data_IF_030694041791
#
_entry.id   IF_030694041791
#
_cell.length_a   1.000
_cell.length_b   1.000
_cell.length_c   1.000
_cell.angle_alpha   90.00
_cell.angle_beta   90.00
_cell.angle_gamma   90.00
#
_symmetry.space_group_name_H-M   'P 1'
#
loop_
_entity.id
_entity.type
_entity.pdbx_description
1 polymer ?
#
# COMPACT_ATOMS: atom_id res chain seq x y z
N UNK A 1 -25.10 -11.27 13.00
CA UNK A 1 -24.69 -10.12 12.51
C UNK A 1 -26.37 -9.84 12.26
N UNK A 2 -26.63 -8.64 13.13
CA UNK A 2 -27.98 -8.12 12.85
C UNK A 2 -28.19 -7.19 11.85
N UNK A 3 -27.31 -6.42 10.79
CA UNK A 3 -27.37 -5.75 10.32
C UNK A 3 -26.88 -6.64 8.77
N UNK A 4 -27.81 -6.28 7.88
CA UNK A 4 -27.70 -6.72 6.38
C UNK A 4 -26.49 -5.96 5.70
N UNK A 5 -25.71 -6.61 4.96
CA UNK A 5 -24.59 -5.83 4.10
C UNK A 5 -25.39 -5.58 2.79
N UNK A 6 -25.36 -4.02 2.64
CA UNK A 6 -25.76 -3.32 1.37
C UNK A 6 -24.95 -2.91 0.45
N UNK A 7 -25.27 -2.19 -0.20
CA UNK A 7 -24.65 -1.95 -1.64
C UNK A 7 -23.32 -0.23 -1.39
N UNK A 8 -23.79 0.10 -0.90
CA UNK A 8 -23.22 1.04 0.59
C UNK A 8 -22.92 0.70 1.90
N UNK A 9 -22.45 -0.57 2.27
CA UNK A 9 -21.26 -1.07 3.08
C UNK A 9 -19.67 -0.96 2.87
N UNK A 10 -19.62 0.00 3.67
CA UNK A 10 -17.81 0.34 3.97
C UNK A 10 -16.85 -0.78 4.25
N UNK A 11 -15.83 -1.39 3.30
CA UNK A 11 -15.24 -2.35 3.38
C UNK A 11 -13.60 -1.92 3.93
N UNK A 12 -12.94 -2.45 4.47
CA UNK A 12 -11.27 -1.98 4.53
C UNK A 12 -10.88 -2.39 3.06
N UNK A 13 -10.03 -2.43 2.13
CA UNK A 13 -10.30 -2.98 1.12
C UNK A 13 -8.53 -3.69 1.12
N UNK A 14 -8.10 -3.71 2.03
CA UNK A 14 -6.75 -4.17 1.89
C UNK A 14 -5.70 -4.13 1.02
N UNK A 15 -5.79 -5.24 0.39
CA UNK A 15 -4.85 -5.62 -1.16
C UNK A 15 -5.12 -5.00 -2.33
N UNK A 16 -6.57 -4.65 -2.33
CA UNK A 16 -7.05 -4.14 -3.41
C UNK A 16 -6.67 -2.27 -4.02
N UNK A 17 -6.41 -2.08 -2.88
CA UNK A 17 -5.83 -0.67 -2.55
C UNK A 17 -5.13 -0.63 -3.78
N UNK A 18 -4.37 -1.68 -4.23
CA UNK A 18 -3.20 -1.67 -4.65
C UNK A 18 -3.44 -1.05 -6.36
N UNK A 19 -4.42 -2.05 -6.75
CA UNK A 19 -4.77 -1.18 -8.71
C UNK A 19 -5.48 0.27 -8.27
N UNK A 20 -6.06 0.68 -7.51
CA UNK A 20 -5.94 1.99 -7.63
C UNK A 20 -5.23 3.04 -7.05
N UNK A 21 -4.22 2.69 -6.05
CA UNK A 21 -2.97 3.24 -6.23
C UNK A 21 -2.35 3.53 -7.92
N UNK A 22 -2.19 1.56 -8.32
CA UNK A 22 -0.92 1.78 -9.78
C UNK A 22 -1.76 2.97 -10.36
N UNK A 23 -3.74 2.69 -10.77
CA UNK A 23 -4.29 3.68 -11.54
C UNK A 23 -3.96 5.48 -11.14
N UNK A 24 -4.21 5.08 -9.91
CA UNK A 24 -3.52 7.20 -9.59
C UNK A 24 -2.10 7.32 -10.14
N UNK A 25 -0.76 6.37 -9.74
CA UNK A 25 0.22 6.68 -10.14
C UNK A 25 1.01 7.18 -11.96
N UNK A 26 -0.25 5.89 -11.97
CA UNK A 26 -0.10 6.30 -13.58
C UNK A 26 -0.71 7.60 -14.37
N UNK A 27 -1.63 8.22 -13.93
CA UNK A 27 -2.37 9.08 -14.21
C UNK A 27 -1.25 10.52 -13.81
N UNK A 28 -0.78 10.22 -12.51
CA UNK A 28 0.26 11.36 -12.22
C UNK A 28 1.69 11.66 -13.18
N UNK A 29 2.28 10.19 -13.83
CA UNK A 29 3.24 10.23 -14.81
C UNK A 29 2.78 10.88 -15.65
N UNK A 30 1.88 10.80 -16.14
CA UNK A 30 1.24 10.60 -17.55
C UNK A 30 0.52 12.23 -17.79
N UNK A 31 0.09 13.14 -16.36
CA UNK A 31 -0.06 14.41 -16.48
C UNK A 31 1.51 15.24 -16.51
N UNK A 32 2.50 14.48 -15.27
CA UNK A 32 3.65 15.22 -15.36
C UNK A 32 4.97 14.87 -16.13
N UNK A 33 4.34 13.97 -17.50
CA UNK A 33 5.69 13.70 -18.41
C UNK A 33 6.76 12.72 -17.75
N UNK A 34 6.62 11.97 -16.85
CA UNK A 34 7.82 11.33 -16.40
C UNK A 34 7.42 9.68 -16.68
N UNK A 35 8.63 9.13 -17.32
CA UNK A 35 8.41 8.33 -17.61
C UNK A 35 8.66 7.22 -16.42
N UNK A 36 8.09 6.28 -16.94
CA UNK A 36 7.14 4.62 -16.23
C UNK A 36 8.88 3.92 -15.54
N UNK A 37 9.93 4.04 -16.34
CA UNK A 37 11.63 3.70 -16.04
C UNK A 37 12.20 4.79 -15.35
N UNK A 38 11.62 5.62 -15.25
CA UNK A 38 12.09 6.84 -14.54
C UNK A 38 12.73 5.95 -13.03
N UNK A 39 14.14 6.40 -12.69
CA UNK A 39 14.34 6.15 -11.66
C UNK A 39 13.79 6.98 -10.21
N UNK A 40 12.79 6.63 -9.25
CA UNK A 40 12.04 6.77 -8.34
C UNK A 40 13.15 8.24 -7.55
N UNK A 41 14.03 7.86 -7.05
CA UNK A 41 15.29 8.26 -6.25
C UNK A 41 14.94 9.83 -6.65
N UNK A 42 14.78 10.50 -8.15
CA UNK A 42 14.69 11.45 -8.12
C UNK A 42 13.61 12.23 -7.37
N UNK A 43 12.45 11.65 -7.14
CA UNK A 43 11.78 12.27 -6.49
C UNK A 43 11.35 11.73 -4.74
N UNK A 44 11.84 10.50 -4.15
CA UNK A 44 12.40 10.04 -3.24
C UNK A 44 13.64 9.59 -3.04
N UNK A 45 14.75 10.73 -2.18
CA UNK A 45 16.11 10.59 -2.12
C UNK A 45 16.55 9.66 -0.86
N UNK A 46 15.29 9.33 -0.24
CA UNK A 46 15.73 8.31 0.88
C UNK A 46 15.77 6.89 0.40
N UNK A 47 15.70 6.59 -1.17
CA UNK A 47 15.77 5.46 -1.67
C UNK A 47 17.36 5.02 -2.30
N UNK A 48 18.32 6.45 -1.95
CA UNK A 48 19.70 6.17 -2.04
C UNK A 48 20.18 4.96 -1.07
N UNK A 49 19.72 5.37 0.10
CA UNK A 49 20.37 4.33 1.43
C UNK A 49 19.92 3.04 1.67
N UNK A 50 18.70 2.94 0.55
CA UNK A 50 17.99 1.35 1.12
C UNK A 50 19.15 0.35 1.00
N UNK A 51 19.29 -0.50 1.87
CA UNK A 51 19.98 -1.65 1.79
C UNK A 51 19.63 -3.01 1.48
N UNK A 52 20.00 -4.05 1.01
CA UNK A 52 20.05 -4.98 0.78
C UNK A 52 20.54 -5.84 1.68
N UNK A 53 19.63 -7.10 1.86
CA UNK A 53 19.35 -7.87 2.75
C UNK A 53 20.45 -9.19 2.08
N UNK A 54 21.44 -9.35 3.22
CA UNK A 54 22.29 -10.09 2.37
C UNK A 54 22.41 -11.53 3.77
N UNK A 55 22.08 -12.63 3.40
CA UNK A 55 21.74 -14.09 4.76
C UNK A 55 23.29 -14.84 4.24
N UNK A 56 24.51 -14.78 4.79
CA UNK A 56 25.24 -15.65 4.88
C UNK A 56 25.41 -16.53 5.83
N UNK A 57 25.33 -18.04 6.49
CA UNK A 57 25.75 -19.04 6.83
C UNK A 57 25.14 -18.14 8.33
N UNK A 58 24.21 -18.08 8.47
CA UNK A 58 22.78 -17.70 9.49
C UNK A 58 23.34 -16.44 10.24
N UNK A 59 23.86 -15.14 9.15
CA UNK A 59 24.31 -14.13 9.82
C UNK A 59 23.24 -13.21 8.76
N UNK A 60 22.58 -12.27 8.86
CA UNK A 60 21.82 -11.36 8.32
C UNK A 60 23.36 -9.83 8.36
N UNK A 61 23.55 -9.67 7.14
CA UNK A 61 24.39 -8.33 6.21
C UNK A 61 23.68 -7.66 5.72
N UNK A 62 23.64 -6.54 5.76
CA UNK A 62 23.20 -5.44 5.22
C UNK A 62 23.95 -4.42 4.26
N UNK A 63 24.11 -4.75 3.01
CA UNK A 63 24.56 -4.37 1.62
C UNK A 63 24.24 -2.96 1.24
N UNK A 64 25.59 -2.03 0.74
CA UNK A 64 24.74 -1.03 0.09
C UNK A 64 25.01 -0.98 -1.45
N UNK A 65 24.34 -1.56 -2.44
CA UNK A 65 24.32 -1.29 -3.89
C UNK A 65 24.20 0.08 -4.70
N UNK A 66 24.88 0.06 -5.62
CA UNK A 66 24.01 1.05 -6.25
C UNK A 66 23.27 0.47 -7.31
N UNK A 67 21.92 0.61 -6.95
CA UNK A 67 20.59 0.48 -7.68
C UNK A 67 20.09 1.35 -7.79
N UNK A 68 19.08 0.96 -8.91
CA UNK A 68 17.78 2.50 -8.78
C UNK A 68 16.82 1.49 -8.83
N UNK A 69 15.55 1.56 -8.10
CA UNK A 69 14.51 1.58 -8.30
C UNK A 69 13.52 2.13 -9.18
N UNK A 70 12.94 1.99 -10.22
CA UNK A 70 11.90 2.45 -11.23
C UNK A 70 10.73 2.26 -10.93
N UNK A 71 9.57 3.40 -11.45
CA UNK A 71 8.22 3.12 -11.10
C UNK A 71 7.76 1.56 -11.45
N UNK A 72 7.89 1.93 -12.76
CA UNK A 72 7.77 0.06 -13.23
C UNK A 72 8.29 -1.29 -12.21
N UNK A 73 9.37 -0.82 -11.90
CA UNK A 73 9.61 -1.77 -10.46
C UNK A 73 8.85 -1.83 -9.56
N UNK A 74 8.01 -0.73 -9.10
CA UNK A 74 7.00 -0.78 -8.08
C UNK A 74 5.59 -1.42 -8.14
N UNK A 75 5.45 -1.10 -9.02
CA UNK A 75 4.22 -1.01 -10.16
C UNK A 75 4.24 -3.00 -9.95
N UNK A 76 5.16 -3.33 -10.73
CA UNK A 76 5.22 -4.11 -10.68
C UNK A 76 5.47 -6.05 -9.80
N UNK A 77 5.90 -5.18 -8.86
CA UNK A 77 6.20 -5.61 -7.50
C UNK A 77 8.23 -6.66 -8.01
N UNK A 78 8.43 -6.24 -8.83
CA UNK A 78 10.24 -6.29 -8.78
C UNK A 78 11.12 -5.80 -8.20
N UNK A 79 10.48 -4.44 -7.28
CA UNK A 79 11.54 -3.66 -7.03
C UNK A 79 12.35 -3.94 -5.73
N UNK A 80 12.51 -5.21 -5.35
CA UNK A 80 12.90 -6.20 -4.47
C UNK A 80 12.67 -5.74 -2.63
N UNK A 81 11.38 -5.33 -2.77
CA UNK A 81 10.90 -4.94 -1.51
C UNK A 81 10.11 -5.99 -1.09
N UNK A 82 10.22 -6.79 -0.05
CA UNK A 82 9.11 -7.86 0.99
C UNK A 82 8.47 -7.10 2.28
N UNK A 83 7.19 -8.21 2.37
CA UNK A 83 6.49 -8.25 3.44
C UNK A 83 7.14 -8.53 4.37
N UNK A 84 7.16 -8.69 5.93
CA UNK A 84 6.88 -9.06 6.67
C UNK A 84 6.44 -10.70 6.77
N UNK A 85 5.34 -10.71 6.27
CA UNK A 85 4.29 -12.18 6.55
C UNK A 85 4.82 -12.84 4.90
N UNK A 86 5.57 -12.59 5.06
CA UNK A 86 5.77 -13.06 2.99
C UNK A 86 7.25 -13.70 3.30
N UNK A 87 8.20 -13.03 3.82
CA UNK A 87 9.72 -13.35 4.25
C UNK A 87 10.28 -13.20 4.96
N UNK A 88 10.73 -14.46 5.45
CA UNK A 88 11.21 -14.91 6.71
C UNK A 88 12.33 -14.09 7.32
N UNK A 89 13.68 -13.53 6.67
CA UNK A 89 14.47 -12.66 6.92
C UNK A 89 14.20 -11.01 7.88
N UNK A 90 12.94 -11.11 7.42
CA UNK A 90 12.18 -9.40 7.34
C UNK A 90 11.11 -9.94 8.54
N UNK A 91 10.80 -11.09 8.51
CA UNK A 91 9.78 -11.13 9.52
C UNK A 91 10.71 -11.44 11.31
N UNK A 92 11.85 -11.76 11.12
CA UNK A 92 12.44 -12.07 12.05
C UNK A 92 13.54 -10.69 11.87
N UNK A 93 13.89 -10.39 11.20
CA UNK A 93 14.09 -8.78 11.89
C UNK A 93 13.04 -7.37 12.52
N UNK A 94 11.82 -8.09 12.25
CA UNK A 94 10.74 -7.31 12.84
C UNK A 94 10.58 -7.83 14.61
N UNK A 95 10.60 -8.83 14.75
CA UNK A 95 10.74 -9.78 15.51
C UNK A 95 11.47 -9.73 16.63
N UNK A 96 13.03 -9.22 15.96
CA UNK A 96 14.14 -8.84 16.94
C UNK A 96 14.13 -7.21 17.34
N UNK A 97 13.08 -6.64 16.62
CA UNK A 97 12.85 -5.12 16.92
C UNK A 97 14.04 -4.20 16.51
N UNK A 98 14.71 -5.09 15.04
CA UNK A 98 15.39 -4.15 14.18
C UNK A 98 14.78 -3.64 13.20
N UNK A 99 13.36 -3.69 12.77
CA UNK A 99 12.67 -2.99 11.93
C UNK A 99 10.94 -2.82 12.54
N UNK A 100 10.85 -2.05 12.30
CA UNK A 100 9.09 -1.28 12.47
C UNK A 100 8.32 -2.32 11.99
N UNK A 101 7.17 -2.77 12.56
CA UNK A 101 6.50 -4.12 12.13
C UNK A 101 5.13 -2.77 10.95
N UNK A 102 4.87 -3.84 10.20
CA UNK A 102 3.64 -2.70 9.14
C UNK A 102 2.84 -2.53 10.22
N UNK A 103 2.03 -0.96 9.96
CA UNK A 103 1.34 -0.56 10.34
C UNK A 103 0.73 0.34 9.70
N UNK A 104 -0.35 0.72 9.82
CA UNK A 104 -1.25 1.43 8.96
C UNK A 104 -1.75 2.81 9.30
N UNK A 105 -1.08 3.97 8.84
CA UNK A 105 -0.76 5.63 9.35
C UNK A 105 0.47 5.87 10.03
N UNK A 106 1.25 5.09 9.62
CA UNK A 106 2.49 5.16 9.92
C UNK A 106 3.23 4.84 8.80
N UNK A 107 4.83 5.09 8.66
CA UNK A 107 5.43 5.04 7.26
C UNK A 107 6.86 3.80 7.58
N UNK A 108 7.45 3.99 8.65
CA UNK A 108 8.74 3.54 9.34
C UNK A 108 8.72 2.16 8.68
N UNK A 109 7.91 1.46 8.38
CA UNK A 109 7.96 0.32 8.31
C UNK A 109 8.82 0.01 6.56
N UNK A 110 8.56 1.27 5.66
CA UNK A 110 9.05 1.86 4.28
C UNK A 110 10.27 1.60 4.89
N UNK A 111 11.07 1.47 5.47
CA UNK A 111 12.55 1.63 5.81
C UNK A 111 13.14 -0.08 5.88
N UNK A 112 12.54 -1.11 5.64
CA UNK A 112 13.06 -2.17 5.23
C UNK A 112 13.76 -2.61 4.42
N UNK A 113 14.54 -2.95 4.20
CA UNK A 113 15.69 -3.50 3.49
C UNK A 113 15.19 -4.07 2.35
N UNK A 114 15.68 -4.14 1.23
CA UNK A 114 15.81 -4.73 -0.18
C UNK A 114 15.90 -6.73 0.37
N UNK A 115 14.84 -7.62 -0.04
CA UNK A 115 15.38 -8.47 -0.55
C UNK A 115 16.06 -9.46 -1.60
N UNK A 116 16.38 -8.79 -2.56
CA UNK A 116 16.85 -9.05 -4.13
C UNK A 116 16.75 -7.72 -4.66
N UNK A 117 17.79 -8.24 -5.63
CA UNK A 117 18.00 -6.55 -6.55
C UNK A 117 16.77 -5.74 -7.30
N UNK A 118 16.62 -4.67 -7.47
CA UNK A 118 15.25 -4.27 -8.54
C UNK A 118 15.68 -5.48 -10.14
N UNK A 119 14.36 -5.83 -10.32
CA UNK A 119 14.22 -6.29 -11.62
C UNK A 119 14.72 -7.94 -11.61
N UNK A 120 15.12 -8.34 -10.86
CA UNK A 120 16.09 -9.91 -10.12
C UNK A 120 15.05 -10.72 -10.11
N UNK A 121 13.76 -10.53 -8.91
CA UNK A 121 12.42 -11.33 -8.70
C UNK A 121 11.48 -10.62 -8.45
N UNK A 122 10.15 -11.55 -8.71
CA UNK A 122 9.18 -10.57 -8.12
C UNK A 122 8.93 -11.07 -7.01
N UNK A 123 8.50 -9.91 -5.81
CA UNK A 123 8.06 -10.00 -4.34
C UNK A 123 7.69 -9.77 -4.01
N UNK A 124 6.12 -9.94 -3.52
CA UNK A 124 5.23 -9.27 -3.22
C UNK A 124 5.47 -8.25 -1.89
N UNK A 125 5.50 -7.37 -1.88
CA UNK A 125 6.21 -6.56 -0.69
C UNK A 125 5.21 -4.59 -0.57
N UNK A 126 6.42 -3.87 -0.07
CA UNK A 126 5.43 -2.62 0.48
C UNK A 126 5.93 -1.93 -1.03
N UNK A 127 5.95 -1.89 -1.85
CA UNK A 127 6.47 -1.20 -3.22
C UNK A 127 5.45 -0.20 -3.35
N UNK A 128 4.02 -0.31 -3.27
CA UNK A 128 2.83 0.55 -3.06
C UNK A 128 2.88 1.62 -2.05
N UNK A 129 3.74 1.32 -0.86
CA UNK A 129 3.88 2.57 -0.04
C UNK A 129 4.50 3.46 -0.41
N UNK A 130 5.72 3.09 -1.06
CA UNK A 130 6.81 4.05 -2.15
C UNK A 130 6.09 4.54 -3.30
N UNK A 131 5.27 4.16 -3.66
CA UNK A 131 4.13 4.59 -5.15
C UNK A 131 3.14 5.45 -4.31
N UNK A 132 2.67 5.57 -2.47
CA UNK A 132 2.18 6.63 -2.67
C UNK A 132 2.97 7.67 -2.29
N UNK A 133 3.75 7.46 -1.56
CA UNK A 133 5.02 8.57 -1.39
C UNK A 133 5.48 9.63 -2.28
N UNK A 134 5.76 8.74 -3.72
CA UNK A 134 6.06 9.59 -4.71
C UNK A 134 5.27 10.11 -5.56
N UNK A 135 3.82 9.64 -5.54
CA UNK A 135 2.76 10.48 -6.00
C UNK A 135 2.69 11.98 -5.02
N UNK A 136 2.62 11.33 -3.92
CA UNK A 136 2.73 13.09 -3.10
C UNK A 136 3.39 13.50 -3.19
N UNK A 137 4.58 13.17 -3.51
CA UNK A 137 6.15 14.32 -3.38
C UNK A 137 6.28 15.15 -4.90
N UNK A 138 5.53 14.30 -5.80
CA UNK A 138 5.27 14.79 -6.97
C UNK A 138 4.35 15.68 -7.17
N UNK A 139 3.29 15.92 -6.64
CA UNK A 139 2.12 16.18 -6.92
C UNK A 139 1.92 17.82 -5.38
N UNK A 140 2.68 17.23 -4.61
CA UNK A 140 2.58 18.49 -3.08
C UNK A 140 1.20 17.89 -2.66
N UNK A 141 0.63 17.20 -2.97
CA UNK A 141 -0.77 16.63 -2.43
C UNK A 141 -1.28 15.39 -1.75
N UNK A 142 -1.38 14.87 -0.48
CA UNK A 142 -1.66 13.77 -0.30
C UNK A 142 -2.17 12.84 -1.15
N UNK A 143 -1.99 11.49 -0.88
CA UNK A 143 -2.62 10.25 -1.37
C UNK A 143 -4.14 10.29 -1.42
N UNK A 144 -4.73 10.89 -0.70
CA UNK A 144 -6.33 10.82 -0.68
C UNK A 144 -6.61 12.08 -1.53
N UNK A 145 -5.64 13.41 -1.71
CA UNK A 145 -6.29 14.42 -2.27
C UNK A 145 -5.81 13.90 -3.79
N UNK A 146 -5.22 13.57 -4.29
CA UNK A 146 -4.88 12.71 -5.45
C UNK A 146 -5.72 11.74 -5.95
N UNK A 147 -6.28 10.70 -4.92
CA UNK A 147 -7.77 9.73 -5.22
C UNK A 147 -8.89 10.68 -5.84
N UNK A 148 -9.00 11.95 -4.94
CA UNK A 148 -10.43 12.88 -5.17
C UNK A 148 -10.23 13.42 -6.61
N UNK A 149 -8.84 14.21 -7.21
CA UNK A 149 -8.73 14.34 -8.30
C UNK A 149 -9.22 13.34 -9.31
N UNK A 150 -8.24 12.57 -9.20
CA UNK A 150 -7.79 11.52 -10.51
C UNK A 150 -9.10 10.24 -10.40
N UNK A 151 -9.82 10.27 -9.48
CA UNK A 151 -11.06 9.19 -9.43
C UNK A 151 -12.19 9.14 -8.68
N UNK A 152 -11.95 9.80 -7.77
CA UNK A 152 -13.49 9.94 -7.37
C UNK A 152 -14.67 10.61 -7.63
N UNK A 153 -13.84 12.20 -7.78
CA UNK A 153 -14.92 13.39 -8.01
C UNK A 153 -15.02 12.98 -9.61
N UNK A 154 -14.22 12.59 -11.01
CA UNK A 154 -14.75 12.20 -12.12
C UNK A 154 -15.65 11.13 -11.80
N UNK A 155 -15.96 9.99 -11.08
CA UNK A 155 -16.24 9.01 -11.11
C UNK A 155 -17.65 9.04 -10.31
N UNK A 156 -18.12 10.12 -9.58
CA UNK A 156 -18.70 10.41 -8.64
C UNK A 156 -18.99 9.15 -7.36
N UNK A 157 -17.70 8.64 -6.89
CA UNK A 157 -17.52 7.90 -6.67
C UNK A 157 -17.75 8.56 -4.33
N UNK A 158 -18.58 7.89 -3.84
CA UNK A 158 -18.97 8.47 -2.59
C UNK A 158 -18.35 8.02 -1.33
N UNK A 159 -17.94 6.74 -0.91
CA UNK A 159 -17.59 5.79 -0.01
C UNK A 159 -16.33 5.47 -0.17
N UNK A 160 -15.08 5.79 -1.12
CA UNK A 160 -13.93 5.81 -1.48
C UNK A 160 -12.85 6.59 -1.03
N UNK A 161 -12.24 6.35 -0.10
CA UNK A 161 -11.03 7.09 0.64
C UNK A 161 -9.98 6.39 0.97
N UNK A 162 -8.81 7.04 1.20
CA UNK A 162 -7.62 6.66 2.36
C UNK A 162 -7.93 7.24 3.87
N UNK A 163 -8.66 8.18 3.73
CA UNK A 163 -8.84 8.86 5.16
C UNK A 163 -9.46 7.94 5.52
N UNK A 164 -9.43 7.68 7.46
CA UNK A 164 -10.52 6.97 7.85
C UNK A 164 -11.27 8.25 8.94
N UNK A 165 -10.67 9.24 8.97
CA UNK A 165 -11.87 10.46 9.34
C UNK A 165 -12.81 10.55 8.09
N UNK A 166 -12.78 10.53 7.04
CA UNK A 166 -13.76 10.66 5.96
C UNK A 166 -14.97 9.73 5.68
N UNK A 167 -14.62 8.47 6.70
CA UNK A 167 -15.20 7.57 6.81
C UNK A 167 -16.76 7.24 7.33
N UNK A 168 -18.00 7.10 6.82
CA UNK A 168 -18.80 6.95 7.19
C UNK A 168 -18.96 6.06 8.47
N UNK A 169 -18.39 6.00 9.61
CA UNK A 169 -18.26 4.50 10.25
C UNK A 169 -19.65 3.78 10.74
N UNK A 170 -20.65 4.40 10.60
CA UNK A 170 -21.95 3.50 11.05
C UNK A 170 -21.98 2.90 9.74
N UNK A 171 -21.38 2.60 8.57
CA UNK A 171 -21.32 1.90 7.52
C UNK A 171 -20.24 1.03 7.46
N UNK A 172 -19.29 0.92 8.50
CA UNK A 172 -18.24 0.01 8.82
C UNK A 172 -18.60 -1.01 8.71
N UNK A 173 -18.49 -2.53 7.97
CA UNK A 173 -18.23 -3.88 8.36
C UNK A 173 -17.26 -3.86 9.79
N UNK A 174 -17.92 -4.60 9.97
CA UNK A 174 -16.77 -5.15 11.46
C UNK A 174 -15.83 -6.46 10.99
N UNK A 175 -14.80 -5.75 11.71
CA UNK A 175 -13.96 -7.51 11.37
C UNK A 175 -13.58 -8.45 12.54
N UNK A 176 -13.94 -9.79 12.74
CA UNK A 176 -14.16 -10.65 12.78
C UNK A 176 -12.37 -11.51 12.57
N UNK A 177 -12.29 -12.22 13.97
CA UNK A 177 -10.91 -13.53 13.87
C UNK A 177 -11.40 -14.49 14.01
N UNK A 178 -11.39 -15.76 13.87
CA UNK A 178 -11.67 -17.29 13.88
C UNK A 178 -10.66 -17.81 14.40
N UNK A 179 -11.02 -17.77 16.39
CA UNK A 179 -9.89 -18.77 16.71
C UNK A 179 -9.97 -20.29 16.68
N UNK A 180 -9.17 -20.58 17.43
CA UNK A 180 -9.18 -22.22 17.49
C UNK A 180 -9.94 -23.00 17.64
N UNK A 181 -11.32 -22.36 18.70
CA UNK A 181 -12.18 -22.84 18.77
C UNK A 181 -13.49 -22.64 17.93
N UNK A 182 -13.79 -22.16 16.68
CA UNK A 182 -14.40 -21.98 15.92
C UNK A 182 -15.27 -20.67 15.99
N UNK A 183 -15.15 -19.93 17.05
CA UNK A 183 -15.62 -18.73 17.48
C UNK A 183 -15.16 -17.35 17.26
N UNK A 184 -15.87 -17.25 16.73
CA UNK A 184 -15.92 -15.38 15.94
C UNK A 184 -15.56 -14.25 17.15
N UNK A 185 -14.33 -13.82 16.72
CA UNK A 185 -14.17 -12.48 17.99
C UNK A 185 -14.51 -11.09 17.26
N UNK A 186 -14.75 -10.19 17.42
CA UNK A 186 -14.61 -9.27 17.16
C UNK A 186 -13.44 -8.32 17.60
N UNK A 187 -12.69 -8.01 16.17
CA UNK A 187 -11.09 -7.31 16.45
C UNK A 187 -11.26 -5.95 15.84
N UNK A 188 -12.47 -5.68 15.61
CA UNK A 188 -12.24 -4.44 14.43
C UNK A 188 -11.45 -2.85 15.61
N UNK A 189 -11.64 -3.17 16.89
CA UNK A 189 -10.72 -2.11 17.65
C UNK A 189 -9.15 -1.98 17.49
N UNK A 190 -9.04 -3.89 17.76
CA UNK A 190 -7.55 -3.87 17.35
C UNK A 190 -6.80 -3.68 16.43
N UNK A 191 -7.70 -3.47 15.36
CA UNK A 191 -6.84 -3.49 13.96
C UNK A 191 -6.42 -1.88 14.18
N UNK A 192 -5.54 -1.53 13.66
CA UNK A 192 -5.07 0.19 13.31
C UNK A 192 -6.16 0.33 12.24
N UNK A 193 -6.82 0.97 12.21
CA UNK A 193 -7.88 1.54 11.04
C UNK A 193 -7.55 2.72 10.23
N UNK A 194 -6.40 2.73 10.59
CA UNK A 194 -5.53 3.76 9.37
C UNK A 194 -5.75 5.75 9.89
N UNK A 195 -5.31 5.35 11.95
CA UNK A 195 -4.89 6.49 12.48
C UNK A 195 -3.83 7.02 12.25
N UNK A 196 -3.37 8.32 11.47
CA UNK A 196 -1.99 8.75 11.72
C UNK A 196 -2.30 8.91 10.16
N UNK A 197 -1.00 9.92 9.89
CA UNK A 197 -1.23 11.16 8.59
C UNK A 197 -0.27 10.20 7.34
N UNK A 198 -0.50 8.98 7.71
CA UNK A 198 0.43 8.31 6.54
C UNK A 198 -0.66 7.24 6.09
N UNK A 199 -1.06 7.83 4.38
CA UNK A 199 -1.53 7.21 3.62
C UNK A 199 -1.38 5.79 2.89
N UNK A 200 -1.18 4.66 3.42
CA UNK A 200 -0.73 3.45 2.94
C UNK A 200 -1.40 3.07 1.21
N UNK A 201 -0.73 3.32 0.04
CA UNK A 201 -1.36 3.13 -0.71
C UNK A 201 -1.27 1.23 -1.25
N UNK A 202 -0.54 0.57 -0.38
CA UNK A 202 -1.10 -0.67 -0.74
C UNK A 202 -1.95 -1.49 0.26
N UNK A 203 -2.80 -0.91 1.06
CA UNK A 203 -3.58 -1.32 1.72
C UNK A 203 -4.45 -0.80 2.68
N UNK A 204 -4.26 0.77 2.31
CA UNK A 204 -5.35 1.37 2.80
C UNK A 204 -6.59 1.93 3.01
N UNK A 205 -6.90 1.52 1.89
CA UNK A 205 -8.09 2.24 1.02
C UNK A 205 -9.13 1.84 2.26
N UNK A 206 -10.47 2.12 1.65
CA UNK A 206 -11.76 2.77 2.41
C UNK A 206 -12.65 2.44 1.21
N UNK A 207 -13.48 1.37 0.49
CA UNK A 207 -14.42 1.71 -0.18
C UNK A 207 -15.85 1.02 -0.26
N UNK A 208 -16.61 0.90 -1.24
CA UNK A 208 -17.92 0.45 -1.25
C UNK A 208 -18.08 -0.64 -2.45
N UNK A 209 -18.77 -2.02 -2.52
CA UNK A 209 -19.32 -2.22 -3.35
C UNK A 209 -19.86 -1.81 -4.27
N UNK A 210 -20.49 -0.76 -4.27
CA UNK A 210 -20.96 -0.02 -5.36
C UNK A 210 -19.76 1.01 -6.26
N UNK A 211 -19.05 1.44 -5.45
CA UNK A 211 -18.05 2.60 -5.73
C UNK A 211 -16.92 1.64 -6.04
N UNK A 212 -16.47 0.55 -5.95
CA UNK A 212 -15.58 -0.36 -6.36
C UNK A 212 -15.56 -0.51 -7.97
N UNK A 213 -17.06 -1.08 -7.56
CA UNK A 213 -17.57 -1.81 -9.49
C UNK A 213 -17.85 -0.58 -10.21
N UNK A 214 -17.97 0.53 -9.89
CA UNK A 214 -17.41 1.32 -10.99
C UNK A 214 -16.33 2.20 -11.34
N UNK A 215 -15.64 1.74 -10.55
CA UNK A 215 -14.19 2.04 -10.61
C UNK A 215 -13.36 1.05 -12.11
N UNK A 216 -13.92 -0.35 -11.64
CA UNK A 216 -13.77 -1.47 -12.41
C UNK A 216 -14.20 -1.41 -13.91
N UNK A 217 -15.61 -1.21 -14.16
CA UNK A 217 -16.36 -0.77 -15.31
C UNK A 217 -15.32 0.09 -16.14
N UNK A 218 -14.02 0.85 -15.56
CA UNK A 218 -13.20 2.08 -16.66
C UNK A 218 -12.07 0.16 -17.32
N UNK A 219 -12.15 -0.59 -16.65
CA UNK A 219 -11.31 -1.73 -17.97
C UNK A 219 -12.03 -2.50 -18.36
N UNK A 220 -13.43 -2.24 -18.78
CA UNK A 220 -14.00 -3.47 -19.67
C UNK A 220 -14.12 -2.65 -21.26
N UNK A 221 -14.06 -3.16 -22.11
CA UNK A 221 -14.05 -3.13 -23.34
C UNK A 221 -15.26 -2.05 -23.60
N UNK A 222 -15.58 -0.87 -24.38
CA UNK A 222 -16.59 -0.50 -25.28
C UNK A 222 -16.60 -0.90 -26.20
#
# INVERSE_FOLDING_TARGET
FKNHTHQDTIFRMASMSKIITAFLTLNVLEEKKICVHEPVIKYLPELKNIKLVDVDANTVHFTKKNTYITFHQLLNCTSGHGYEQHHETISDLVREKQLSPMKIGDDQFLKAPLISLPGESWNYGISYGWLGKAIETITKKSLNENLKKYLTQPLGLKNTTFDFAEVDQSKVVPVFYRDSTNKLIDISEKINLGKGDFHYGGGGLWSSLEDYLKFLTLFLDK
#
